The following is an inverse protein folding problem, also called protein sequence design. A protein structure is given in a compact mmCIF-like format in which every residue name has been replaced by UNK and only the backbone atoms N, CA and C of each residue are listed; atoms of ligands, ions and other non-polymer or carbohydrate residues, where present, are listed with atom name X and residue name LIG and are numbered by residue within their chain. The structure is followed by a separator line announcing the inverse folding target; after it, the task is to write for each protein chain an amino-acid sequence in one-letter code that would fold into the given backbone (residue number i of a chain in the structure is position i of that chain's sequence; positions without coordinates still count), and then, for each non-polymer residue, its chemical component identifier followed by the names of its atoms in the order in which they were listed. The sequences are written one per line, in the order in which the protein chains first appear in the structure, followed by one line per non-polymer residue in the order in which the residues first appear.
data_IF_874477414272
#
_entry.id   IF_874477414272
#
_cell.length_a   1.000
_cell.length_b   1.000
_cell.length_c   1.000
_cell.angle_alpha   90.00
_cell.angle_beta   90.00
_cell.angle_gamma   90.00
#
_symmetry.space_group_name_H-M   'P 1'
#
loop_
_entity.id
_entity.type
_entity.pdbx_description
1 polymer ?
#
# COMPACT_ATOMS: atom_id res chain seq x y z
N UNK A 1 -14.73 7.31 8.40
CA UNK A 1 -15.66 6.65 7.68
C UNK A 1 -15.04 6.23 6.41
N UNK A 2 -13.87 5.00 6.10
CA UNK A 2 -13.71 5.47 4.52
C UNK A 2 -14.29 5.34 3.19
N UNK A 3 -15.80 4.56 3.84
CA UNK A 3 -17.19 4.69 2.68
C UNK A 3 -18.14 5.76 2.21
N UNK A 4 -17.60 6.68 2.68
CA UNK A 4 -18.38 7.89 2.11
C UNK A 4 -17.84 8.55 1.70
N UNK A 5 -16.28 8.39 0.81
CA UNK A 5 -15.41 9.19 0.81
C UNK A 5 -15.39 8.82 -0.86
N UNK A 6 -15.88 7.67 -0.86
CA UNK A 6 -15.45 6.66 -2.45
C UNK A 6 -16.23 7.37 -3.72
N UNK A 7 -16.82 8.20 -3.73
CA UNK A 7 -17.27 8.76 -4.93
C UNK A 7 -16.88 10.19 -4.88
N UNK A 8 -16.23 10.73 -3.85
CA UNK A 8 -14.70 11.95 -3.64
C UNK A 8 -13.84 11.65 -4.52
N UNK A 9 -13.59 10.63 -4.64
CA UNK A 9 -11.98 9.87 -5.34
C UNK A 9 -12.19 9.65 -6.46
N UNK A 10 -13.45 8.77 -6.80
CA UNK A 10 -13.79 8.77 -7.87
C UNK A 10 -14.28 9.75 -9.01
N UNK A 11 -14.64 11.05 -8.35
CA UNK A 11 -14.99 11.96 -8.63
C UNK A 11 -13.64 12.78 -9.53
N UNK A 12 -12.41 12.83 -8.83
CA UNK A 12 -11.22 13.14 -8.83
C UNK A 12 -11.16 12.66 -9.93
N UNK A 13 -10.80 11.34 -9.93
CA UNK A 13 -9.95 10.40 -11.02
C UNK A 13 -10.67 10.48 -12.52
N UNK A 14 -12.59 10.89 -12.19
CA UNK A 14 -12.87 11.26 -13.89
C UNK A 14 -12.40 12.43 -14.39
N UNK A 15 -11.37 13.30 -13.98
CA UNK A 15 -10.94 14.35 -14.31
C UNK A 15 -9.65 14.10 -15.06
N UNK A 16 -9.36 12.48 -15.28
CA UNK A 16 -8.18 12.09 -15.84
C UNK A 16 -8.39 11.75 -17.44
N UNK A 17 -9.82 11.68 -17.71
CA UNK A 17 -10.10 11.58 -19.00
C UNK A 17 -10.10 10.03 -19.68
N UNK A 18 -9.62 9.65 -18.84
CA UNK A 18 -9.53 7.75 -18.84
C UNK A 18 -11.14 7.10 -19.49
N UNK A 19 -10.92 6.23 -19.50
CA UNK A 19 -12.75 5.48 -19.60
C UNK A 19 -12.50 4.24 -18.40
N UNK A 20 -13.41 3.86 -17.85
CA UNK A 20 -13.79 2.84 -16.91
C UNK A 20 -13.83 1.94 -17.52
N UNK A 21 -12.97 0.57 -17.26
CA UNK A 21 -13.74 -0.94 -18.30
C UNK A 21 -13.46 -1.84 -17.26
N UNK A 22 -13.36 -1.72 -15.79
CA UNK A 22 -14.24 -2.36 -14.94
C UNK A 22 -13.77 -2.23 -13.60
N UNK A 23 -15.03 -2.82 -12.85
CA UNK A 23 -15.31 -2.21 -11.38
C UNK A 23 -15.49 -2.98 -10.61
N UNK A 24 -14.75 -3.72 -9.46
CA UNK A 24 -14.97 -4.77 -8.35
C UNK A 24 -15.01 -4.12 -7.26
N UNK A 25 -15.89 -4.59 -6.28
CA UNK A 25 -16.13 -4.79 -4.85
C UNK A 25 -15.78 -5.84 -4.20
N UNK A 26 -14.40 -6.07 -3.79
CA UNK A 26 -14.04 -7.47 -2.97
C UNK A 26 -13.59 -7.18 -1.97
N UNK A 27 -13.28 -8.14 -1.16
CA UNK A 27 -12.71 -8.06 -0.03
C UNK A 27 -11.23 -9.24 -0.26
N UNK A 28 -10.60 -8.52 -0.05
CA UNK A 28 -9.01 -9.68 0.07
C UNK A 28 -9.06 -10.40 0.94
N UNK A 29 -8.50 -11.94 0.62
CA UNK A 29 -7.97 -13.01 1.62
C UNK A 29 -7.01 -12.57 1.79
N UNK A 30 -6.31 -13.45 2.91
CA UNK A 30 -4.71 -12.98 3.65
C UNK A 30 -3.76 -13.29 2.08
N UNK A 31 -4.02 -14.55 1.79
CA UNK A 31 -3.06 -14.80 0.59
C UNK A 31 -3.64 -13.88 -0.25
N UNK A 32 -4.08 -13.25 -0.69
CA UNK A 32 -4.58 -12.52 -1.93
C UNK A 32 -3.85 -11.17 -1.43
N UNK A 33 -3.83 -10.94 0.15
CA UNK A 33 -3.08 -9.33 -0.18
C UNK A 33 -1.06 -10.06 0.42
N UNK A 34 -0.93 -10.74 0.57
CA UNK A 34 0.43 -11.22 0.75
C UNK A 34 0.85 -11.90 -0.26
N UNK A 35 0.30 -12.18 -1.70
CA UNK A 35 0.65 -12.11 -3.04
C UNK A 35 0.53 -10.37 -3.49
N UNK A 36 -0.45 -9.52 -3.17
CA UNK A 36 -0.77 -8.33 -3.71
C UNK A 36 0.53 -7.51 -3.89
N UNK A 37 0.90 -7.39 -1.94
CA UNK A 37 1.70 -7.02 -1.19
C UNK A 37 3.00 -7.13 -1.63
N UNK A 38 3.43 -8.50 -1.83
CA UNK A 38 4.67 -9.22 -2.01
C UNK A 38 5.93 -8.23 -2.32
N UNK A 39 6.08 -7.47 -3.15
CA UNK A 39 7.14 -6.65 -3.61
C UNK A 39 7.01 -5.30 -2.80
N UNK A 40 6.36 -4.67 -2.00
CA UNK A 40 6.86 -4.08 -0.65
C UNK A 40 7.43 -4.40 0.28
N UNK A 41 7.34 -5.61 0.34
CA UNK A 41 8.48 -6.44 1.30
C UNK A 41 9.70 -5.67 1.50
N UNK A 42 10.56 -6.40 0.51
CA UNK A 42 11.74 -6.24 -0.14
C UNK A 42 12.17 -4.51 -0.31
N UNK A 43 10.87 -3.62 -0.43
CA UNK A 43 11.11 -2.13 -0.86
C UNK A 43 11.22 -1.49 0.65
N UNK A 44 10.45 -2.43 1.73
CA UNK A 44 10.64 -1.80 2.79
C UNK A 44 11.95 -2.00 3.83
N UNK A 45 12.87 -3.25 3.25
CA UNK A 45 13.56 -3.63 4.12
C UNK A 45 14.70 -3.04 3.30
N UNK A 46 14.98 -2.29 2.06
CA UNK A 46 16.12 -1.37 1.49
C UNK A 46 15.95 -0.45 2.23
N UNK A 47 14.72 0.54 2.27
CA UNK A 47 14.50 1.56 2.67
C UNK A 47 14.70 1.60 4.37
N UNK A 48 14.70 0.88 5.34
CA UNK A 48 14.34 0.64 6.66
C UNK A 48 16.11 1.25 6.91
N UNK A 49 17.66 1.24 6.81
CA UNK A 49 18.46 1.82 6.49
C UNK A 49 18.82 3.32 7.02
N UNK A 50 17.78 3.46 5.87
CA UNK A 50 18.19 4.91 5.57
C UNK A 50 16.98 6.00 7.00
N UNK A 51 16.12 5.81 7.19
CA UNK A 51 15.40 6.10 8.14
C UNK A 51 15.94 5.55 9.93
N UNK A 52 15.77 4.41 9.70
CA UNK A 52 16.12 3.36 11.16
C UNK A 52 17.25 3.98 11.72
N UNK A 53 18.50 4.64 11.01
CA UNK A 53 19.63 5.03 11.82
C UNK A 53 18.85 6.30 12.94
N UNK A 54 18.56 7.03 12.18
CA UNK A 54 18.19 8.72 13.35
C UNK A 54 17.59 7.94 14.46
N UNK A 55 16.25 7.25 14.07
CA UNK A 55 15.40 6.74 15.15
C UNK A 55 16.30 5.92 16.09
N UNK A 56 16.84 4.63 15.68
CA UNK A 56 17.58 3.82 16.64
C UNK A 56 18.23 4.42 17.60
N UNK A 57 19.30 5.88 17.41
CA UNK A 57 19.99 6.59 17.74
C UNK A 57 19.19 7.44 18.52
N UNK A 58 18.15 8.00 18.45
CA UNK A 58 17.54 8.57 19.30
C UNK A 58 16.92 7.65 20.28
N UNK A 59 16.14 6.72 20.09
CA UNK A 59 15.60 5.54 21.56
C UNK A 59 16.89 5.35 22.06
N UNK A 60 17.89 5.00 21.42
CA UNK A 60 18.95 4.47 22.44
C UNK A 60 19.71 5.48 23.03
N UNK A 61 19.89 7.09 22.87
CA UNK A 61 19.68 8.01 23.76
C UNK A 61 18.79 8.58 24.65
N UNK A 62 17.78 8.18 24.63
CA UNK A 62 16.18 8.35 25.17
C UNK A 62 16.34 7.68 26.28
N UNK A 63 16.09 5.90 26.19
CA UNK A 63 15.73 5.58 27.08
C UNK A 63 16.76 4.16 27.52
N UNK A 64 18.28 4.95 27.68
CA UNK A 64 19.95 3.94 27.76
C UNK A 64 20.42 5.47 27.93
N UNK A 65 20.56 6.38 27.70
CA UNK A 65 21.48 7.43 27.63
C UNK A 65 22.67 7.26 26.90
N UNK A 66 22.57 6.16 25.80
CA UNK A 66 23.84 5.76 24.90
C UNK A 66 24.01 6.23 23.76
N UNK A 67 25.36 6.81 23.63
CA UNK A 67 25.42 7.34 22.28
C UNK A 67 26.37 5.90 21.40
N UNK A 68 25.89 5.45 20.51
CA UNK A 68 26.62 3.87 19.71
C UNK A 68 26.83 4.80 18.46
N UNK A 69 27.92 4.56 18.00
CA UNK A 69 29.20 4.90 16.64
C UNK A 69 28.33 4.68 15.85
N UNK A 70 28.24 5.65 14.91
CA UNK A 70 27.26 5.36 13.73
C UNK A 70 27.80 4.06 12.37
N UNK A 71 28.76 3.47 12.81
CA UNK A 71 29.04 2.29 12.02
C UNK A 71 28.33 0.80 12.52
N UNK A 72 28.40 0.91 13.79
CA UNK A 72 27.55 0.10 15.04
C UNK A 72 25.87 -0.21 14.96
N UNK A 73 25.73 1.40 14.40
CA UNK A 73 24.07 1.75 14.33
C UNK A 73 23.66 1.16 13.11
N UNK A 74 24.84 1.52 11.88
CA UNK A 74 24.65 1.17 10.78
C UNK A 74 24.38 -0.70 10.24
N UNK A 75 24.85 -1.49 10.93
CA UNK A 75 25.12 -2.54 11.12
C UNK A 75 24.11 -3.26 11.64
N UNK A 76 23.50 -2.61 13.21
CA UNK A 76 22.31 -2.39 14.17
C UNK A 76 21.18 -2.81 13.20
N UNK A 77 20.88 -1.82 12.30
CA UNK A 77 20.03 -0.83 10.98
C UNK A 77 20.09 -2.25 10.12
N UNK A 78 21.08 -2.94 9.15
CA UNK A 78 20.83 -3.84 8.62
C UNK A 78 20.36 -5.17 9.31
N UNK A 79 20.53 -5.50 10.50
CA UNK A 79 20.18 -6.83 11.27
C UNK A 79 18.94 -6.39 11.59
N UNK A 80 18.27 -5.72 11.62
CA UNK A 80 16.95 -5.12 12.10
C UNK A 80 16.06 -5.04 11.13
N UNK A 81 16.44 -4.80 9.47
CA UNK A 81 15.75 -4.34 8.71
C UNK A 81 15.11 -5.45 7.69
N UNK A 82 14.90 -7.02 7.97
CA UNK A 82 14.33 -7.93 7.47
C UNK A 82 13.33 -8.14 8.55
N UNK A 83 13.25 -7.75 9.97
CA UNK A 83 12.40 -8.01 10.71
C UNK A 83 11.38 -6.82 10.77
N UNK A 84 11.98 -5.74 10.59
CA UNK A 84 11.01 -4.59 10.25
C UNK A 84 10.23 -4.54 9.13
N UNK A 85 10.61 -4.82 8.15
CA UNK A 85 10.09 -5.37 6.89
C UNK A 85 9.08 -6.54 6.66
N UNK A 86 9.27 -7.61 7.86
CA UNK A 86 8.15 -8.75 7.72
C UNK A 86 7.01 -7.77 8.73
N UNK A 87 7.37 -6.82 9.88
CA UNK A 87 6.18 -6.67 10.89
C UNK A 87 5.54 -5.59 9.98
N UNK A 88 5.99 -5.00 8.90
CA UNK A 88 5.26 -4.01 8.17
C UNK A 88 4.34 -4.62 7.46
N UNK A 89 5.09 -5.47 6.50
CA UNK A 89 4.14 -6.20 5.92
C UNK A 89 3.36 -6.88 6.28
N UNK A 90 3.13 -7.68 7.22
CA UNK A 90 1.79 -8.23 8.34
C UNK A 90 0.95 -6.95 8.49
N UNK A 91 1.70 -6.09 9.09
CA UNK A 91 0.51 -4.86 8.96
C UNK A 91 -0.18 -4.63 7.59
N UNK A 92 0.58 -4.11 6.50
CA UNK A 92 -0.18 -4.01 5.63
C UNK A 92 -1.30 -5.11 5.24
N UNK A 93 -0.80 -6.35 5.17
CA UNK A 93 -1.96 -7.37 5.27
C UNK A 93 -2.93 -7.88 5.84
N UNK A 94 -2.26 -7.44 6.98
CA UNK A 94 -3.64 -7.21 8.21
C UNK A 94 -4.95 -6.36 7.96
N UNK A 95 -4.28 -4.99 7.10
CA UNK A 95 -5.02 -3.89 7.16
C UNK A 95 -6.12 -4.11 5.81
N UNK A 96 -5.12 -4.84 4.94
CA UNK A 96 -6.12 -5.41 3.87
C UNK A 96 -7.13 -6.24 3.70
N UNK A 97 -6.69 -7.26 4.72
CA UNK A 97 -7.43 -8.37 4.88
C UNK A 97 -8.11 -8.69 5.92
N UNK A 98 -8.13 -7.95 6.73
CA UNK A 98 -8.88 -8.04 8.37
C UNK A 98 -7.99 -9.06 9.37
N UNK A 99 -7.20 -9.64 9.03
CA UNK A 99 -6.64 -11.04 9.53
C UNK A 99 -5.15 -10.62 9.48
N UNK A 100 -4.03 -11.11 10.64
CA UNK A 100 -2.93 -10.65 10.78
C UNK A 100 -2.32 -12.30 9.95
N UNK A 101 -1.30 -12.52 9.17
CA UNK A 101 -0.73 -13.87 8.37
C UNK A 101 -0.45 -14.43 9.36
N UNK A 102 0.41 -14.27 10.17
CA UNK A 102 1.05 -15.03 11.26
C UNK A 102 -0.37 -15.66 12.61
N UNK A 103 -1.03 -15.31 12.77
CA UNK A 103 -2.11 -15.57 13.26
C UNK A 103 -2.94 -16.58 12.58
N UNK A 104 -2.90 -16.92 11.10
CA UNK A 104 -3.96 -17.72 10.45
C UNK A 104 -3.12 -18.72 10.23
N UNK A 105 -4.05 -20.06 9.97
CA UNK A 105 -3.64 -21.39 9.37
C UNK A 105 -3.80 -21.03 8.15
N UNK A 106 -3.13 -22.24 7.00
CA UNK A 106 -3.32 -21.95 5.34
C UNK A 106 -4.71 -22.00 4.82
N UNK A 107 -5.44 -22.47 5.67
CA UNK A 107 -6.86 -22.76 5.56
C UNK A 107 -7.52 -21.23 5.57
N UNK A 108 -7.27 -20.76 6.74
CA UNK A 108 -7.94 -19.45 6.92
C UNK A 108 -7.14 -18.28 6.14
N UNK A 109 -6.21 -18.46 5.83
CA UNK A 109 -5.95 -17.85 4.86
C UNK A 109 -6.15 -17.39 3.06
N UNK A 110 -6.97 -18.58 2.82
CA UNK A 110 -7.52 -18.91 1.71
C UNK A 110 -9.22 -18.00 1.96
N UNK A 111 -9.56 -17.65 2.97
CA UNK A 111 -10.41 -17.05 3.18
C UNK A 111 -11.09 -15.96 2.96
N UNK A 112 -11.98 -15.47 2.00
CA UNK A 112 -12.10 -13.81 2.29
C UNK A 112 -12.13 -13.21 3.70
N UNK A 113 -11.64 -12.47 2.68
CA UNK A 113 -11.38 -11.00 4.54
C UNK A 113 -12.63 -10.59 4.78
N UNK A 114 -12.36 -9.36 5.95
CA UNK A 114 -13.24 -8.61 6.18
C UNK A 114 -13.07 -6.98 5.72
N UNK A 115 -12.14 -6.73 5.17
CA UNK A 115 -12.08 -5.80 4.68
C UNK A 115 -12.17 -5.34 3.18
N UNK A 116 -13.57 -4.18 3.24
CA UNK A 116 -14.15 -4.50 2.03
C UNK A 116 -12.86 -3.06 1.06
N UNK A 117 -12.85 -3.45 -0.75
CA UNK A 117 -12.11 -2.12 -1.21
C UNK A 117 -13.20 -2.08 -2.41
N UNK A 118 -13.14 -1.33 -3.12
CA UNK A 118 -13.08 -1.13 -4.26
C UNK A 118 -12.11 -0.65 -5.74
N UNK A 119 -12.04 -1.87 -6.59
CA UNK A 119 -10.79 -1.85 -7.48
C UNK A 119 -12.02 -1.14 -8.95
N UNK A 120 -10.88 -0.39 -9.60
CA UNK A 120 -11.17 0.27 -10.63
C UNK A 120 -10.12 0.02 -11.43
N UNK A 121 -10.89 -0.64 -12.93
CA UNK A 121 -9.59 -0.50 -14.36
C UNK A 121 -9.66 0.73 -15.10
N UNK A 122 -9.03 1.47 -15.07
CA UNK A 122 -8.98 2.77 -16.02
C UNK A 122 -8.19 2.22 -17.24
N UNK A 123 -8.52 2.17 -18.70
CA UNK A 123 -8.17 2.63 -20.07
C UNK A 123 -7.71 3.69 -20.04
N UNK A 124 -6.87 4.20 -21.28
CA UNK A 124 -6.19 5.25 -21.68
C UNK A 124 -4.84 5.65 -22.06
N UNK A 125 -4.66 6.88 -22.85
CA UNK A 125 -3.03 6.68 -23.35
C UNK A 125 -2.64 7.63 -21.67
N UNK A 126 -1.52 6.71 -21.16
CA UNK A 126 -1.00 7.57 -19.84
C UNK A 126 -1.37 7.41 -18.71
N UNK A 127 -2.14 5.94 -18.43
CA UNK A 127 -3.43 6.42 -17.85
C UNK A 127 -2.81 5.35 -16.02
N UNK A 128 -1.60 4.96 -16.24
CA UNK A 128 -0.70 4.80 -14.82
C UNK A 128 -0.19 6.54 -14.19
N UNK A 129 0.35 7.10 -15.16
CA UNK A 129 1.15 8.19 -14.97
C UNK A 129 -0.17 9.35 -14.91
N UNK A 130 -1.03 9.43 -15.30
CA UNK A 130 -2.05 10.09 -14.49
C UNK A 130 -2.44 9.83 -13.95
N UNK A 131 -3.02 8.23 -12.86
CA UNK A 131 -3.97 7.83 -11.61
C UNK A 131 -3.10 8.78 -11.02
N UNK A 132 -1.71 8.07 -10.97
CA UNK A 132 -0.50 8.87 -10.27
C UNK A 132 -0.43 9.76 -9.51
N UNK A 133 -0.15 10.36 -10.76
CA UNK A 133 -0.33 11.87 -10.51
C UNK A 133 -1.71 12.44 -9.54
N UNK A 134 -2.89 11.88 -9.92
CA UNK A 134 -3.84 12.45 -9.30
C UNK A 134 -4.25 11.92 -7.69
N UNK A 135 -3.44 10.69 -7.62
CA UNK A 135 -2.81 10.20 -6.69
C UNK A 135 -2.29 10.97 -5.45
N UNK A 136 -1.28 11.31 -6.30
CA UNK A 136 0.00 12.02 -5.13
C UNK A 136 1.05 11.17 -4.40
N UNK A 137 1.72 11.83 -3.76
CA UNK A 137 2.77 10.65 -3.16
C UNK A 137 1.95 10.04 -2.34
N UNK A 138 2.81 9.12 -1.54
CA UNK A 138 2.33 7.72 -0.57
C UNK A 138 2.14 8.50 0.77
N UNK A 139 3.02 8.96 1.01
CA UNK A 139 3.17 9.63 2.39
C UNK A 139 1.73 10.97 2.34
N UNK A 140 0.65 10.90 2.91
CA UNK A 140 -0.19 12.12 2.66
C UNK A 140 0.25 14.04 2.75
N UNK A 141 1.34 13.25 3.72
CA UNK A 141 2.00 15.10 4.13
C UNK A 141 2.57 15.44 3.17
N UNK A 142 3.09 14.12 2.03
CA UNK A 142 4.15 15.02 0.99
C UNK A 142 3.55 15.15 -0.10
N UNK A 143 2.10 14.54 -0.09
CA UNK A 143 1.59 14.69 -1.54
C UNK A 143 1.08 16.04 -1.64
N UNK A 144 0.98 16.46 -2.90
CA UNK A 144 0.67 18.20 -3.54
C UNK A 144 -1.14 18.22 -2.93
N UNK A 145 -1.33 19.37 -2.89
CA UNK A 145 -2.82 19.87 -2.68
C UNK A 145 -3.31 19.49 -3.55
N UNK A 146 -4.89 19.03 -3.36
CA UNK A 146 -5.67 18.67 -4.49
C UNK A 146 -5.46 16.73 -5.02
N UNK A 147 -4.49 16.56 -4.43
CA UNK A 147 -4.28 15.09 -4.73
C UNK A 147 -5.31 14.34 -3.61
N UNK A 148 -5.76 12.87 -4.21
CA UNK A 148 -6.35 12.17 -3.55
C UNK A 148 -5.97 12.08 -2.37
N UNK A 149 -4.32 11.36 -2.06
CA UNK A 149 -3.88 11.44 -0.86
C UNK A 149 -3.57 12.29 0.44
N UNK A 150 -3.48 13.59 -0.24
CA UNK A 150 -3.71 14.61 0.64
C UNK A 150 -4.65 14.98 0.87
N UNK A 151 -5.86 14.76 0.27
CA UNK A 151 -7.56 15.27 0.64
C UNK A 151 -8.39 14.19 1.68
N UNK A 152 -7.25 13.01 1.29
CA UNK A 152 -8.48 11.82 2.09
C UNK A 152 -7.70 10.85 3.28
N UNK A 153 -6.25 10.57 2.84
CA UNK A 153 -5.00 9.93 3.30
C UNK A 153 -4.94 10.54 4.79
N UNK A 154 -4.75 9.99 5.91
CA UNK A 154 -3.97 10.27 7.33
C UNK A 154 -2.64 10.11 7.55
N UNK A 155 -2.21 9.16 7.10
CA UNK A 155 -0.81 8.23 7.09
C UNK A 155 -0.54 7.97 5.80
N UNK A 156 0.96 6.63 5.79
CA UNK A 156 1.55 6.47 4.77
C UNK A 156 0.51 4.75 4.98
N UNK A 157 -0.17 4.71 5.60
CA UNK A 157 -0.66 2.98 5.81
C UNK A 157 -2.29 3.33 5.34
N UNK A 158 -2.74 4.40 5.92
CA UNK A 158 -4.54 4.98 5.68
C UNK A 158 -4.02 6.03 4.48
N UNK A 159 -4.12 5.83 3.49
CA UNK A 159 -3.62 6.76 2.44
C UNK A 159 -4.95 6.59 1.52
N UNK A 160 -5.42 6.27 1.45
CA UNK A 160 -6.95 6.66 0.64
C UNK A 160 -6.81 5.76 -0.29
N UNK A 161 -6.21 5.83 -1.57
CA UNK A 161 -6.26 4.55 -2.52
C UNK A 161 -4.56 3.95 -2.89
N UNK A 162 -4.28 2.84 -3.57
CA UNK A 162 -3.91 2.21 -4.60
C UNK A 162 -4.20 2.35 -5.88
N UNK A 163 -2.56 2.67 -6.57
CA UNK A 163 -2.40 2.54 -7.93
C UNK A 163 -1.60 1.79 -8.82
N UNK A 164 -1.60 0.61 -9.42
CA UNK A 164 -0.17 -0.08 -9.96
C UNK A 164 0.89 1.58 -10.22
N UNK A 165 1.91 1.07 -10.25
CA UNK A 165 3.11 1.65 -10.80
C UNK A 165 3.96 1.01 -12.30
N UNK A 166 3.38 0.14 -12.69
CA UNK A 166 3.83 -0.39 -14.20
C UNK A 166 2.65 -1.47 -15.44
N UNK A 167 2.65 -1.25 -16.34
CA UNK A 167 1.89 -2.09 -16.70
C UNK A 167 1.75 -3.46 -16.48
N UNK A 168 2.82 -3.80 -15.90
CA UNK A 168 3.31 -5.33 -15.72
C UNK A 168 2.59 -5.55 -14.28
N UNK A 169 2.76 -4.77 -13.08
CA UNK A 169 1.74 -5.00 -11.81
C UNK A 169 0.51 -4.56 -12.21
N UNK A 170 0.06 -3.88 -13.06
CA UNK A 170 -1.42 -3.49 -13.61
C UNK A 170 -2.03 -4.91 -13.49
N UNK A 171 -1.68 -5.85 -14.94
CA UNK A 171 -2.07 -6.88 -15.00
C UNK A 171 -1.80 -8.19 -13.74
N UNK A 172 -0.49 -8.18 -13.33
CA UNK A 172 -0.41 -8.95 -12.27
C UNK A 172 -1.28 -8.39 -10.82
N UNK A 173 -1.69 -7.60 -10.96
CA UNK A 173 -2.80 -6.90 -9.31
C UNK A 173 -4.20 -7.31 -9.75
N UNK A 174 -4.84 -7.33 -11.20
CA UNK A 174 -5.74 -7.99 -11.64
C UNK A 174 -6.37 -8.74 -11.45
N UNK A 175 -4.90 -9.76 -12.01
CA UNK A 175 -5.32 -11.11 -11.87
C UNK A 175 -5.41 -11.59 -10.26
N UNK A 176 -4.54 -11.40 -9.29
CA UNK A 176 -4.85 -11.47 -7.95
C UNK A 176 -5.82 -11.33 -7.20
N UNK A 177 -7.34 -10.02 -7.86
CA UNK A 177 -8.09 -9.61 -7.08
C UNK A 177 -9.09 -10.25 -7.99
N UNK A 178 -9.17 -11.07 -9.11
CA UNK A 178 -9.85 -11.64 -10.21
C UNK A 178 -11.31 -10.70 -10.65
N UNK A 179 -10.63 -9.44 -11.47
CA UNK A 179 -10.54 -8.54 -12.05
C UNK A 179 -10.95 -8.57 -13.42
N UNK A 180 -11.97 -8.94 -14.18
CA UNK A 180 -12.23 -8.76 -15.60
C UNK A 180 -12.93 -7.26 -15.79
N UNK A 181 -12.51 -7.20 -17.47
CA UNK A 181 -12.88 -5.81 -17.97
C UNK A 181 -14.49 -6.49 -17.87
N UNK A 182 -14.99 -5.34 -17.33
CA UNK A 182 -16.67 -5.43 -17.53
C UNK A 182 -17.32 -4.95 -18.79
N UNK A 183 -17.69 -5.77 -19.43
CA UNK A 183 -18.52 -5.80 -20.77
C UNK A 183 -19.37 -4.92 -20.83
N UNK A 184 -19.74 -4.23 -20.07
CA UNK A 184 -20.78 -3.01 -20.28
C UNK A 184 -20.22 -1.93 -20.58
N UNK A 185 -19.04 -1.70 -20.35
CA UNK A 185 -17.59 -0.44 -20.82
C UNK A 185 -17.21 -0.44 -21.74
N UNK A 186 -17.20 -1.47 -22.22
CA UNK A 186 -16.53 -1.84 -23.75
C UNK A 186 -17.03 -0.92 -25.19
#
# INVERSE_FOLDING_TARGET
QPSLRAGNIMSLLSRSGLRIVGIKKFAMSVAQAEQFYGPVRESLRRAFPAFGKERAAQALAREFGMQIDPGHLAALCEMIAPHFAEFEFENIVEFMSGRRPSSCSDAIKQLKGTEECLAIVYEGVGAIAKIREILGSTDPRKAGCGTIRREFGTNIMVNAAHASDSPENAVREMAIIDIERDPQFE
#
